data_IF_794254322547
#
_entry.id   IF_794254322547
#
_cell.length_a   1.000
_cell.length_b   1.000
_cell.length_c   1.000
_cell.angle_alpha   90.00
_cell.angle_beta   90.00
_cell.angle_gamma   90.00
#
_symmetry.space_group_name_H-M   'P 1'
#
loop_
_entity.id
_entity.type
_entity.pdbx_description
1 polymer ?
#
# COMPACT_ATOMS: atom_id res chain seq x y z
N UNK A 1 64.44 25.42 31.88
CA UNK A 1 63.99 27.04 31.78
C UNK A 1 63.51 27.72 30.99
N UNK A 2 62.37 28.33 30.26
CA UNK A 2 62.02 28.98 29.60
C UNK A 2 62.16 29.01 28.18
N UNK A 3 61.36 28.70 26.96
CA UNK A 3 59.78 28.74 26.85
C UNK A 3 59.19 28.29 25.81
N UNK A 4 58.07 27.85 25.85
CA UNK A 4 56.98 27.75 25.07
C UNK A 4 56.33 29.08 24.50
N UNK A 5 55.80 29.33 23.26
CA UNK A 5 54.44 29.08 23.12
C UNK A 5 54.33 28.31 21.80
N UNK A 6 53.15 27.88 21.57
CA UNK A 6 52.54 27.26 19.87
C UNK A 6 52.17 28.69 19.25
N UNK A 7 52.58 28.20 17.73
CA UNK A 7 51.85 28.53 17.07
C UNK A 7 50.92 27.58 16.22
N UNK A 8 49.54 27.07 16.82
CA UNK A 8 48.63 26.55 15.78
C UNK A 8 48.18 27.78 15.13
N UNK A 9 48.22 27.63 14.10
CA UNK A 9 47.44 28.38 12.92
C UNK A 9 46.93 27.75 11.83
N UNK A 10 46.40 26.36 12.09
CA UNK A 10 45.44 25.79 11.01
C UNK A 10 44.22 26.56 10.87
N UNK A 11 44.26 27.47 10.06
CA UNK A 11 43.16 28.40 9.50
C UNK A 11 42.28 26.84 8.47
N UNK A 12 41.11 26.79 9.31
CA UNK A 12 40.02 25.68 8.54
C UNK A 12 39.56 26.57 7.91
N UNK A 13 39.82 26.68 6.36
CA UNK A 13 39.14 27.47 5.53
C UNK A 13 38.13 26.62 4.74
N UNK A 14 37.16 26.46 5.44
CA UNK A 14 35.92 25.40 5.00
C UNK A 14 35.50 26.90 4.08
N UNK A 15 35.64 26.80 3.20
CA UNK A 15 34.52 27.66 2.04
C UNK A 15 33.60 26.60 1.62
N UNK A 16 32.52 27.40 2.52
CA UNK A 16 30.61 26.74 1.64
C UNK A 16 30.83 27.02 0.53
N UNK A 17 30.88 25.51 -0.36
CA UNK A 17 30.51 25.72 -1.53
C UNK A 17 29.43 25.75 -1.17
N UNK A 18 28.80 27.03 -1.95
CA UNK A 18 27.54 26.83 -1.77
C UNK A 18 26.53 25.28 -2.81
N UNK A 19 25.93 25.15 -1.83
CA UNK A 19 24.98 24.05 -1.98
C UNK A 19 24.20 24.49 -3.47
N UNK A 20 24.42 24.80 -4.40
CA UNK A 20 23.77 24.64 -5.61
C UNK A 20 22.60 23.66 -5.74
N UNK A 21 21.40 24.21 -4.97
CA UNK A 21 20.52 23.69 -5.36
C UNK A 21 20.18 23.46 -6.64
N UNK A 22 20.59 22.44 -7.76
CA UNK A 22 19.74 21.87 -9.08
C UNK A 22 18.44 22.39 -9.18
N UNK A 23 17.92 23.54 -9.86
CA UNK A 23 16.74 23.77 -10.19
C UNK A 23 16.38 22.24 -10.47
N UNK A 24 14.93 22.06 -9.79
CA UNK A 24 14.55 20.49 -9.98
C UNK A 24 14.13 20.73 -11.88
N UNK A 25 15.39 19.99 -12.82
CA UNK A 25 14.94 20.07 -14.06
C UNK A 25 13.56 20.43 -14.38
N UNK A 26 13.40 21.31 -15.45
CA UNK A 26 11.77 22.03 -14.98
C UNK A 26 10.96 20.70 -15.74
N UNK A 27 10.19 20.83 -14.76
CA UNK A 27 9.16 19.95 -15.68
C UNK A 27 8.45 20.01 -17.34
N UNK A 28 9.41 19.19 -17.73
CA UNK A 28 9.36 18.97 -19.32
C UNK A 28 7.90 18.75 -19.80
N UNK A 29 7.02 19.04 -20.40
CA UNK A 29 5.80 18.88 -21.05
C UNK A 29 4.98 17.42 -21.00
N UNK A 30 4.87 17.04 -19.70
CA UNK A 30 4.39 15.58 -19.48
C UNK A 30 2.96 15.19 -20.41
N UNK A 31 3.02 14.43 -21.01
CA UNK A 31 2.09 13.96 -22.05
C UNK A 31 1.09 12.83 -21.64
N UNK A 32 -0.37 13.23 -20.85
CA UNK A 32 -1.25 12.36 -20.47
C UNK A 32 -2.29 11.69 -21.50
N UNK A 33 -2.99 10.55 -21.52
CA UNK A 33 -3.56 10.11 -22.24
C UNK A 33 -4.85 10.16 -21.34
N UNK A 34 -6.04 10.77 -21.64
CA UNK A 34 -6.92 10.64 -20.62
C UNK A 34 -8.06 9.62 -21.74
N UNK A 35 -8.52 8.49 -21.47
CA UNK A 35 -9.62 7.58 -22.12
C UNK A 35 -10.71 8.06 -21.05
N UNK A 36 -11.60 8.66 -21.45
CA UNK A 36 -13.13 8.76 -20.74
C UNK A 36 -14.14 8.03 -20.61
N UNK A 37 -14.97 7.08 -19.72
CA UNK A 37 -15.32 6.19 -19.86
C UNK A 37 -14.51 4.99 -20.51
N UNK A 38 -13.37 4.29 -20.31
CA UNK A 38 -12.77 3.20 -21.06
C UNK A 38 -13.88 1.93 -20.43
N UNK A 39 -13.86 1.17 -21.92
CA UNK A 39 -14.99 0.04 -21.74
C UNK A 39 -14.18 -0.82 -21.42
N UNK A 40 -14.62 -1.39 -20.78
CA UNK A 40 -14.31 -3.32 -20.30
C UNK A 40 -15.24 -3.96 -20.15
N UNK A 41 -14.63 -5.34 -20.64
CA UNK A 41 -15.80 -6.71 -20.77
C UNK A 41 -16.02 -6.56 -19.05
N UNK A 42 -15.46 -7.05 -18.07
CA UNK A 42 -15.74 -7.13 -17.10
C UNK A 42 -15.90 -6.24 -15.90
N UNK A 43 -16.09 -5.07 -15.82
CA UNK A 43 -15.79 -3.90 -14.73
C UNK A 43 -16.53 -2.64 -15.28
N UNK A 44 -16.98 -2.22 -14.33
CA UNK A 44 -17.66 -0.36 -15.12
C UNK A 44 -16.72 0.13 -16.03
N UNK A 45 -16.97 0.67 -16.78
CA UNK A 45 -16.36 1.77 -17.34
C UNK A 45 -15.91 3.12 -16.99
N UNK A 46 -14.48 2.93 -16.86
CA UNK A 46 -13.91 4.07 -15.66
C UNK A 46 -12.63 4.76 -16.80
N UNK A 47 -12.57 6.01 -15.89
CA UNK A 47 -11.31 6.80 -16.10
C UNK A 47 -10.19 6.42 -16.84
N UNK A 48 -9.25 6.12 -17.06
CA UNK A 48 -8.27 5.89 -17.74
C UNK A 48 -6.88 6.63 -18.07
N UNK A 49 -5.70 6.90 -17.10
CA UNK A 49 -5.18 8.73 -17.44
C UNK A 49 -4.02 7.41 -17.64
N UNK A 50 -3.50 7.52 -18.94
CA UNK A 50 -1.64 7.16 -18.95
C UNK A 50 -0.63 8.15 -19.27
N UNK A 51 0.00 8.34 -18.29
CA UNK A 51 1.37 8.90 -18.95
C UNK A 51 2.03 8.63 -19.25
N UNK A 52 2.83 9.10 -20.37
CA UNK A 52 3.68 9.08 -20.89
C UNK A 52 4.75 10.27 -20.89
N UNK A 53 6.29 9.36 -20.74
CA UNK A 53 7.52 10.27 -20.74
C UNK A 53 7.77 10.52 -21.70
N UNK A 54 8.77 11.87 -21.20
CA UNK A 54 8.96 12.43 -22.86
C UNK A 54 10.21 11.56 -23.40
N UNK A 55 10.11 11.70 -24.97
CA UNK A 55 10.47 11.00 -25.84
C UNK A 55 9.84 9.33 -25.84
N UNK A 56 8.82 9.09 -24.97
CA UNK A 56 8.30 8.01 -25.26
C UNK A 56 8.14 6.71 -26.28
N UNK A 57 7.58 7.41 -27.52
CA UNK A 57 8.20 6.77 -28.52
C UNK A 57 9.36 6.34 -29.72
N UNK A 58 10.27 6.88 -28.72
CA UNK A 58 11.61 6.96 -28.95
C UNK A 58 12.35 5.68 -27.78
N UNK A 59 11.38 4.90 -27.11
CA UNK A 59 11.98 4.16 -26.38
C UNK A 59 11.44 2.27 -26.38
N UNK A 60 12.72 1.75 -26.18
CA UNK A 60 12.10 0.20 -26.77
C UNK A 60 11.68 -0.28 -25.41
N UNK A 61 11.58 0.43 -24.34
CA UNK A 61 11.02 -0.40 -23.38
C UNK A 61 11.44 0.59 -21.77
N UNK A 62 10.51 0.92 -20.64
CA UNK A 62 10.28 1.08 -19.77
C UNK A 62 10.12 0.32 -18.19
N UNK A 63 10.89 0.83 -17.18
CA UNK A 63 11.26 0.21 -16.45
C UNK A 63 9.30 0.41 -15.80
N UNK A 64 8.65 -1.00 -15.31
CA UNK A 64 7.17 -0.58 -14.72
C UNK A 64 6.85 -0.47 -13.39
N UNK A 65 6.76 0.34 -12.92
CA UNK A 65 5.80 0.53 -11.43
C UNK A 65 4.64 -0.32 -11.13
N UNK A 66 4.70 -1.03 -10.51
CA UNK A 66 3.81 -1.66 -9.72
C UNK A 66 3.17 -1.24 -8.35
N UNK A 67 1.75 -0.22 -8.90
CA UNK A 67 1.40 0.17 -7.38
C UNK A 67 0.19 -0.60 -6.86
N UNK A 68 0.22 -0.94 -6.09
CA UNK A 68 -0.38 -1.77 -5.36
C UNK A 68 -1.52 -1.04 -4.06
N UNK A 69 -2.96 -1.06 -4.72
CA UNK A 69 -4.05 0.08 -3.93
C UNK A 69 -4.76 -0.61 -2.93
N UNK A 70 -4.71 -2.04 -3.18
CA UNK A 70 -5.54 -2.68 -2.22
C UNK A 70 -5.10 -4.80 -2.09
N UNK A 71 -5.93 -5.01 -0.92
CA UNK A 71 -5.73 -6.41 -0.82
C UNK A 71 -7.01 -7.12 -0.62
N UNK A 72 -6.83 -8.15 -1.21
CA UNK A 72 -8.47 -9.12 -0.84
C UNK A 72 -7.77 -10.25 0.12
N UNK A 73 -7.80 -10.28 1.42
CA UNK A 73 -7.30 -11.08 2.41
C UNK A 73 -8.62 -12.31 2.56
N UNK A 74 -8.74 -13.32 2.06
CA UNK A 74 -9.45 -14.82 2.05
C UNK A 74 -8.82 -15.23 3.95
N UNK A 75 -10.07 -15.32 4.63
CA UNK A 75 -9.76 -16.66 5.71
C UNK A 75 -8.55 -16.66 6.15
N UNK A 76 -8.37 -14.90 6.55
CA UNK A 76 -6.81 -14.51 7.27
C UNK A 76 -6.06 -15.67 8.02
N UNK A 77 -5.27 -15.85 8.37
CA UNK A 77 -4.98 -17.25 8.91
C UNK A 77 -4.23 -16.57 10.63
N UNK A 78 -5.00 -15.49 11.28
CA UNK A 78 -4.30 -14.87 12.20
C UNK A 78 -3.42 -16.09 13.91
N UNK A 79 -4.38 -16.93 13.97
CA UNK A 79 -3.81 -17.78 15.09
C UNK A 79 -2.19 -18.49 15.17
N UNK A 80 -1.78 -18.42 13.94
CA UNK A 80 -0.36 -19.05 13.85
C UNK A 80 0.75 -17.91 14.86
N UNK A 81 1.46 -18.93 15.98
CA UNK A 81 2.27 -18.02 16.92
C UNK A 81 1.47 -17.23 17.54
N UNK A 82 0.33 -17.97 18.53
CA UNK A 82 -0.38 -16.85 19.07
C UNK A 82 -0.76 -15.65 18.98
N UNK A 83 -0.80 -15.41 17.31
CA UNK A 83 -1.49 -14.02 16.96
C UNK A 83 0.30 -13.02 16.56
N UNK A 84 0.91 -14.11 16.27
CA UNK A 84 2.68 -12.56 15.92
C UNK A 84 2.20 -11.96 15.39
N UNK A 85 1.60 -12.15 14.07
CA UNK A 85 1.21 -10.66 13.51
C UNK A 85 0.34 -9.79 13.62
N UNK A 86 -0.59 -9.63 14.75
CA UNK A 86 -1.39 -9.10 15.09
C UNK A 86 -0.81 -7.56 15.66
N UNK A 87 0.61 -7.75 16.30
CA UNK A 87 1.86 -6.43 16.66
C UNK A 87 1.86 -5.93 14.96
N UNK A 88 2.36 -6.81 14.53
CA UNK A 88 2.82 -6.45 12.85
C UNK A 88 2.18 -5.56 12.09
N UNK A 89 0.89 -5.94 12.21
CA UNK A 89 -0.45 -5.22 11.92
C UNK A 89 -0.55 -3.55 12.14
N UNK A 90 -0.55 -4.50 13.62
CA UNK A 90 -0.92 -2.44 14.31
C UNK A 90 0.18 -1.72 14.47
N UNK A 91 1.72 -2.03 13.76
CA UNK A 91 2.52 -0.95 12.95
C UNK A 91 2.87 -0.59 11.53
N UNK A 92 2.69 -1.85 11.04
CA UNK A 92 3.10 -1.32 9.37
C UNK A 92 1.82 -1.27 8.75
N UNK A 93 0.38 -0.86 8.97
CA UNK A 93 -0.77 -0.56 7.89
C UNK A 93 -0.04 0.16 7.31
N UNK A 94 -0.94 0.21 5.37
CA UNK A 94 -0.54 1.21 4.48
C UNK A 94 -0.98 1.95 5.22
N UNK A 95 -1.11 3.38 4.29
CA UNK A 95 -1.68 4.64 4.13
C UNK A 95 -3.28 4.60 3.78
N UNK A 96 -4.03 4.86 4.97
CA UNK A 96 -5.46 4.58 4.60
C UNK A 96 -6.12 5.50 3.34
N UNK A 97 -5.61 6.47 2.71
CA UNK A 97 -5.74 7.65 1.84
C UNK A 97 -5.84 6.97 1.00
N UNK A 98 -4.90 5.78 0.63
CA UNK A 98 -4.15 5.87 -1.17
C UNK A 98 -4.44 4.11 -1.08
N UNK A 99 -4.91 3.55 0.24
CA UNK A 99 -5.11 1.70 0.20
C UNK A 99 -6.65 1.45 1.00
N UNK A 100 -7.36 0.67 0.17
CA UNK A 100 -8.19 -0.17 0.12
C UNK A 100 -7.81 -2.03 0.99
N UNK A 101 -8.45 -2.61 2.03
CA UNK A 101 -8.14 -3.85 2.31
C UNK A 101 -9.51 -4.50 2.67
N UNK A 102 -9.45 -5.37 2.21
CA UNK A 102 -10.99 -6.11 2.76
C UNK A 102 -10.45 -7.43 3.70
N UNK A 103 -11.19 -7.85 4.62
CA UNK A 103 -10.65 -8.93 4.85
C UNK A 103 -12.07 -9.94 5.22
N UNK A 104 -11.97 -11.23 5.01
CA UNK A 104 -12.81 -12.18 5.32
C UNK A 104 -12.54 -13.42 6.20
N UNK A 105 -13.50 -14.46 7.05
CA UNK A 105 -13.33 -15.56 7.24
C UNK A 105 -14.65 -16.06 7.58
N UNK A 106 -14.79 -17.67 7.72
CA UNK A 106 -15.32 -18.53 7.61
C UNK A 106 -16.02 -19.07 9.24
N UNK A 107 -16.69 -19.62 9.61
CA UNK A 107 -17.37 -20.03 11.04
C UNK A 107 -17.12 -20.97 11.16
N UNK A 108 -16.38 -22.25 10.40
CA UNK A 108 -16.40 -23.81 10.17
C UNK A 108 -14.91 -23.87 10.07
N UNK A 109 -14.55 -25.40 10.58
CA UNK A 109 -13.71 -25.98 10.39
C UNK A 109 -12.01 -24.88 10.96
N UNK A 110 -11.28 -24.49 9.58
CA UNK A 110 -9.90 -23.61 10.44
C UNK A 110 -10.18 -22.64 11.33
N UNK A 111 -11.21 -21.61 9.87
CA UNK A 111 -11.92 -20.51 10.40
C UNK A 111 -12.32 -20.07 11.53
N UNK A 112 -13.24 -21.09 12.49
CA UNK A 112 -14.12 -20.82 13.75
C UNK A 112 -13.60 -20.26 14.61
N UNK A 113 -12.02 -20.40 14.77
CA UNK A 113 -11.14 -19.88 15.99
C UNK A 113 -10.77 -18.83 15.29
N UNK A 114 -10.72 -17.97 14.19
CA UNK A 114 -10.10 -16.67 13.76
C UNK A 114 -10.87 -15.23 13.97
N UNK A 115 -12.61 -14.93 14.41
CA UNK A 115 -12.71 -14.10 14.94
C UNK A 115 -12.21 -13.40 16.35
N UNK A 116 -11.77 -13.94 17.74
CA UNK A 116 -11.31 -12.83 18.36
C UNK A 116 -10.43 -12.26 17.83
N UNK A 117 -9.07 -12.64 16.80
CA UNK A 117 -7.35 -12.51 16.49
C UNK A 117 -8.24 -11.18 15.29
N UNK A 118 -9.21 -11.59 14.36
CA UNK A 118 -9.97 -10.54 13.67
C UNK A 118 -10.42 -9.50 13.95
N UNK A 119 -10.97 -9.24 15.26
CA UNK A 119 -11.43 -8.42 15.94
C UNK A 119 -10.03 -7.41 16.60
N UNK A 120 -8.82 -8.00 17.04
CA UNK A 120 -7.95 -7.31 17.16
C UNK A 120 -7.19 -6.63 15.96
N UNK A 121 -7.32 -7.43 14.86
CA UNK A 121 -6.98 -6.89 13.15
C UNK A 121 -7.81 -5.19 13.04
N UNK A 122 -9.12 -5.73 13.46
CA UNK A 122 -10.29 -4.47 13.11
C UNK A 122 -10.11 -3.09 13.92
N UNK A 123 -9.57 -3.51 15.55
CA UNK A 123 -9.29 -2.25 15.85
C UNK A 123 -7.78 -1.52 15.66
N UNK A 124 -7.32 -2.28 15.16
CA UNK A 124 -5.68 -1.74 14.30
C UNK A 124 -6.02 -0.99 13.23
N UNK A 125 -7.04 -1.40 12.36
CA UNK A 125 -7.73 -1.01 11.10
C UNK A 125 -8.01 0.71 11.10
N UNK A 126 -9.20 0.50 12.79
CA UNK A 126 -9.85 1.75 13.18
C UNK A 126 -8.77 2.98 13.58
N UNK A 127 -7.61 1.98 14.35
CA UNK A 127 -6.97 3.43 14.90
C UNK A 127 -5.94 4.00 14.00
N UNK A 128 -5.33 3.17 12.75
CA UNK A 128 -4.34 3.73 11.32
C UNK A 128 -5.40 4.39 11.10
N UNK A 129 -7.00 4.79 10.99
CA UNK A 129 -7.77 5.63 10.01
C UNK A 129 -8.56 5.20 9.14
N UNK A 130 -8.44 3.50 9.23
CA UNK A 130 -9.05 3.14 7.98
C UNK A 130 -10.75 3.51 8.77
N UNK A 131 -11.57 3.69 7.75
CA UNK A 131 -12.84 3.75 7.52
C UNK A 131 -14.28 2.38 6.59
N UNK A 132 -14.58 1.92 7.77
CA UNK A 132 -15.53 0.91 7.40
C UNK A 132 -16.14 1.02 6.27
N UNK A 133 -16.45 0.05 5.32
CA UNK A 133 -17.00 0.32 4.04
C UNK A 133 -16.72 1.57 3.25
N UNK A 134 -16.06 1.89 3.67
CA UNK A 134 -15.10 2.75 2.12
C UNK A 134 -13.86 2.81 2.01
N UNK A 135 -12.48 2.09 2.43
CA UNK A 135 -11.34 1.70 2.45
C UNK A 135 -11.07 0.29 3.47
N UNK A 136 -11.82 -0.14 4.11
CA UNK A 136 -11.84 -1.07 4.85
C UNK A 136 -13.17 -1.99 4.82
N UNK A 137 -13.08 -3.41 4.47
CA UNK A 137 -14.24 -4.42 5.43
C UNK A 137 -13.78 -5.22 5.59
N UNK A 138 -14.44 -6.11 6.73
CA UNK A 138 -14.30 -7.37 7.27
C UNK A 138 -15.61 -8.34 7.44
N UNK A 139 -15.56 -9.50 6.37
CA UNK A 139 -17.13 -9.96 6.44
C UNK A 139 -16.58 -11.36 7.25
N UNK A 140 -17.68 -11.85 8.10
CA UNK A 140 -17.74 -13.35 8.00
C UNK A 140 -19.21 -14.30 7.39
N UNK A 141 -18.56 -15.57 7.23
CA UNK A 141 -19.16 -16.29 6.51
C UNK A 141 -19.88 -17.50 7.46
N UNK A 142 -21.09 -17.33 7.60
CA UNK A 142 -21.65 -18.75 8.22
C UNK A 142 -21.42 -19.96 7.58
N UNK A 143 -20.81 -20.99 8.44
CA UNK A 143 -20.43 -22.53 7.85
C UNK A 143 -19.75 -22.45 6.52
N UNK A 144 -18.91 -21.14 6.26
CA UNK A 144 -17.85 -21.50 5.58
C UNK A 144 -16.28 -21.78 6.58
N UNK A 145 -15.36 -22.47 5.99
CA UNK A 145 -14.26 -22.71 5.84
C UNK A 145 -13.09 -22.21 5.42
N UNK A 146 -11.85 -22.57 5.77
CA UNK A 146 -10.63 -22.72 5.18
C UNK A 146 -10.71 -23.36 3.45
N UNK A 147 -11.41 -23.11 2.60
CA UNK A 147 -11.24 -23.83 1.50
C UNK A 147 -11.60 -23.05 0.05
N UNK A 148 -10.84 -23.53 -1.10
CA UNK A 148 -11.15 -22.79 -1.99
C UNK A 148 -12.25 -22.87 -2.89
N UNK A 149 -13.33 -23.95 -2.27
CA UNK A 149 -14.86 -23.83 -2.37
C UNK A 149 -15.46 -22.81 -1.92
N UNK A 150 -15.40 -22.71 -0.80
CA UNK A 150 -15.70 -21.32 -0.14
C UNK A 150 -15.07 -20.12 -0.42
N UNK A 151 -14.16 -19.97 -0.76
CA UNK A 151 -13.35 -18.76 -1.41
C UNK A 151 -13.89 -18.18 -2.76
N UNK A 152 -14.13 -19.34 -3.66
CA UNK A 152 -14.36 -18.82 -5.30
C UNK A 152 -15.98 -18.66 -4.83
N UNK A 153 -17.39 -19.19 -3.87
CA UNK A 153 -18.40 -19.08 -3.51
C UNK A 153 -18.44 -17.52 -3.43
N UNK A 154 -17.68 -17.05 -2.78
CA UNK A 154 -17.92 -15.47 -1.98
C UNK A 154 -16.72 -14.41 -2.82
N UNK A 155 -15.61 -14.96 -4.02
CA UNK A 155 -15.26 -14.40 -4.62
C UNK A 155 -15.58 -12.99 -4.98
N UNK A 156 -16.51 -12.78 -5.73
CA UNK A 156 -17.12 -11.53 -6.05
C UNK A 156 -17.40 -10.84 -4.93
N UNK A 157 -17.14 -10.66 -3.76
CA UNK A 157 -17.77 -9.86 -2.68
C UNK A 157 -16.04 -9.03 -2.71
N UNK A 158 -15.14 -9.34 -2.43
CA UNK A 158 -13.91 -8.35 -2.55
C UNK A 158 -13.62 -7.45 -3.84
N UNK A 159 -14.17 -8.40 -4.83
CA UNK A 159 -14.48 -7.85 -5.79
C UNK A 159 -14.59 -6.55 -6.45
N UNK A 160 -16.25 -6.20 -5.43
CA UNK A 160 -17.18 -5.50 -5.63
C UNK A 160 -16.52 -4.41 -5.13
N UNK A 161 -15.76 -4.07 -3.75
CA UNK A 161 -15.41 -3.62 -2.48
C UNK A 161 -13.95 -3.00 -3.48
N UNK A 162 -13.60 -3.87 -3.96
CA UNK A 162 -12.09 -3.16 -4.38
C UNK A 162 -11.92 -2.22 -5.47
N UNK A 163 -12.63 -2.87 -6.39
CA UNK A 163 -12.86 -2.27 -7.86
C UNK A 163 -14.06 -1.29 -8.20
N UNK A 164 -15.31 -0.72 -7.14
CA UNK A 164 -15.62 0.31 -6.82
C UNK A 164 -15.67 1.35 -6.41
#
# INVERSE_FOLDING_TARGET
MKNIPYLFASALLMWALPVFTQPAAGILPETFLLYKSFPSKYIAPRTVEVWLPDKYEELEALPVLYMFGGAACFSTHWPPLDGVFLEYIKTNLPDPATHKIYFDFGTEGLDAEYEPFQQIADEAMQARGFKKNKNWVTMKFEGAKHYEEDWHARFHVPMEFLLR
#
